data_IF_754687483558
#
_entry.id   IF_754687483558
#
_cell.length_a   1.000
_cell.length_b   1.000
_cell.length_c   1.000
_cell.angle_alpha   90.00
_cell.angle_beta   90.00
_cell.angle_gamma   90.00
#
_symmetry.space_group_name_H-M   'P 1'
#
loop_
_entity.id
_entity.type
_entity.pdbx_description
1 polymer ?
#
# COMPACT_ATOMS: atom_id res chain seq x y z
N UNK A 1 2.41 24.52 6.19
CA UNK A 1 1.36 23.11 6.19
C UNK A 1 2.09 22.03 5.96
N UNK A 2 2.70 21.33 6.66
CA UNK A 2 3.28 20.04 6.38
C UNK A 2 2.55 19.27 5.06
N UNK A 3 2.44 19.04 4.00
CA UNK A 3 1.92 18.09 2.89
C UNK A 3 2.08 16.81 3.29
N UNK A 4 1.28 16.29 4.40
CA UNK A 4 1.24 14.65 4.75
C UNK A 4 1.07 13.70 3.56
N UNK A 5 1.85 12.83 3.20
CA UNK A 5 1.17 11.99 2.00
C UNK A 5 0.05 11.36 1.98
N UNK A 6 -0.85 11.69 0.96
CA UNK A 6 -2.46 11.04 0.91
C UNK A 6 -2.23 9.75 0.40
N UNK A 7 -3.03 8.77 1.47
CA UNK A 7 -3.10 7.29 1.42
C UNK A 7 -2.94 6.64 -0.32
N UNK A 8 -3.28 7.12 -1.05
CA UNK A 8 -3.39 6.56 -2.28
C UNK A 8 -1.87 7.01 -2.65
N UNK A 9 -0.84 7.78 -2.58
CA UNK A 9 0.28 7.76 -2.51
C UNK A 9 1.08 7.04 -1.80
N UNK A 10 0.71 6.28 -0.58
CA UNK A 10 0.99 5.46 -0.02
C UNK A 10 1.27 3.78 -0.46
N UNK A 11 -0.13 4.05 -0.92
CA UNK A 11 -0.54 2.45 -1.30
C UNK A 11 -0.04 2.73 -2.60
N UNK A 12 0.56 3.67 -3.72
CA UNK A 12 1.33 3.13 -4.73
C UNK A 12 2.69 2.88 -4.11
N UNK A 13 3.56 3.35 -3.34
CA UNK A 13 4.58 2.89 -2.63
C UNK A 13 4.29 1.40 -2.29
N UNK A 14 3.34 0.77 -1.33
CA UNK A 14 3.07 -0.65 -1.43
C UNK A 14 3.02 -1.38 -2.46
N UNK A 15 2.93 -0.64 -3.42
CA UNK A 15 2.18 -1.69 -4.50
C UNK A 15 3.30 -2.08 -5.59
N UNK A 16 5.03 -1.53 -5.20
CA UNK A 16 5.80 -2.13 -6.13
C UNK A 16 6.62 -3.23 -5.19
N UNK A 17 6.86 -4.65 -6.05
CA UNK A 17 7.08 -5.59 -5.53
C UNK A 17 8.47 -5.67 -5.00
N UNK A 18 9.40 -5.27 -5.73
CA UNK A 18 10.81 -5.05 -5.15
C UNK A 18 10.74 -4.11 -3.81
N UNK A 19 9.83 -3.19 -3.27
CA UNK A 19 9.86 -2.69 -2.77
C UNK A 19 9.29 -2.88 -1.14
N UNK A 20 8.18 -3.92 -1.54
CA UNK A 20 8.02 -4.83 -0.51
C UNK A 20 8.94 -5.69 -0.04
N UNK A 21 9.58 -6.32 -0.91
CA UNK A 21 10.38 -7.37 -0.58
C UNK A 21 11.58 -6.27 0.34
N UNK A 22 12.40 -5.62 -0.03
CA UNK A 22 12.92 -4.40 0.77
C UNK A 22 12.17 -4.30 2.43
N UNK A 23 11.21 -3.97 2.06
CA UNK A 23 10.49 -3.54 3.47
C UNK A 23 10.19 -4.43 4.20
N UNK A 24 9.76 -5.66 3.84
CA UNK A 24 9.49 -6.95 4.71
C UNK A 24 11.02 -7.24 5.10
N UNK A 25 12.54 -7.57 4.08
CA UNK A 25 13.65 -7.21 4.79
C UNK A 25 13.86 -6.59 6.53
N UNK A 26 13.41 -5.27 6.15
CA UNK A 26 13.25 -4.12 7.24
C UNK A 26 12.54 -5.32 8.64
N UNK A 27 11.79 -5.42 7.86
CA UNK A 27 10.52 -5.90 8.96
C UNK A 27 11.68 -7.06 9.75
N UNK A 28 11.89 -7.78 9.27
CA UNK A 28 12.24 -9.20 9.66
C UNK A 28 13.57 -8.75 9.85
N UNK A 29 14.46 -8.15 10.09
CA UNK A 29 15.88 -8.06 9.93
C UNK A 29 16.38 -6.67 10.17
N UNK A 30 15.94 -6.00 11.21
CA UNK A 30 16.37 -4.48 11.76
C UNK A 30 17.26 -3.89 11.44
N UNK A 31 17.65 -2.98 11.17
CA UNK A 31 19.42 -2.09 11.40
C UNK A 31 20.34 -2.76 9.86
N UNK A 32 19.74 -3.32 9.07
CA UNK A 32 20.37 -3.71 7.29
C UNK A 32 20.62 -1.91 7.08
N UNK A 33 21.76 -1.92 6.24
CA UNK A 33 22.10 -0.93 5.61
C UNK A 33 21.70 -0.85 4.20
N UNK A 34 21.85 -0.12 2.99
CA UNK A 34 21.88 -0.39 2.08
C UNK A 34 22.31 -1.48 0.89
N UNK A 35 24.01 -1.62 1.14
CA UNK A 35 24.62 -2.73 0.31
C UNK A 35 23.85 -3.99 0.50
N UNK A 36 23.85 -4.04 1.85
CA UNK A 36 23.04 -5.03 2.15
C UNK A 36 22.05 -5.62 1.55
N UNK A 37 20.86 -4.77 2.20
CA UNK A 37 19.73 -4.85 1.54
C UNK A 37 19.78 -4.93 0.00
N UNK A 38 20.31 -4.29 -0.55
CA UNK A 38 20.68 -4.46 -2.12
C UNK A 38 21.47 -5.94 -2.71
N UNK A 39 22.09 -6.32 -2.14
CA UNK A 39 22.89 -7.52 -1.87
C UNK A 39 21.53 -8.67 -1.97
N UNK A 40 21.34 -8.61 -1.07
CA UNK A 40 19.93 -9.72 -0.36
C UNK A 40 18.79 -9.86 -1.40
N UNK A 41 18.60 -8.83 -2.42
CA UNK A 41 17.96 -8.45 -2.76
C UNK A 41 18.57 -8.91 -4.34
N UNK A 42 19.34 -8.87 -4.60
CA UNK A 42 20.12 -8.90 -6.01
C UNK A 42 20.09 -7.72 -6.78
N UNK A 43 19.85 -6.62 -6.33
CA UNK A 43 19.88 -5.65 -7.28
C UNK A 43 20.80 -4.82 -6.76
N UNK A 44 21.22 -3.13 -7.72
CA UNK A 44 21.67 -2.58 -7.69
C UNK A 44 21.61 -1.29 -6.19
N UNK A 45 22.97 -0.43 -5.29
CA UNK A 45 22.43 0.21 -4.60
C UNK A 45 21.97 1.31 -5.03
N UNK A 46 22.51 1.53 -6.33
CA UNK A 46 21.28 3.44 -6.68
C UNK A 46 19.69 2.68 -6.49
N UNK A 47 19.80 1.61 -7.11
CA UNK A 47 18.04 0.95 -7.62
C UNK A 47 17.69 0.40 -5.76
N UNK A 48 18.29 0.00 -4.98
CA UNK A 48 17.81 -0.06 -3.46
C UNK A 48 17.24 1.66 -2.87
N UNK A 49 18.14 2.01 -3.12
CA UNK A 49 18.02 3.17 -2.40
C UNK A 49 17.03 4.14 -2.80
N UNK A 50 16.58 4.42 -3.91
CA UNK A 50 15.42 4.74 -4.64
C UNK A 50 14.47 4.01 -3.67
N UNK A 51 14.25 3.17 -3.85
CA UNK A 51 13.14 2.56 -3.46
C UNK A 51 13.06 2.80 -1.28
N UNK A 52 14.37 2.58 -0.83
CA UNK A 52 14.12 3.05 0.30
C UNK A 52 13.60 4.36 0.78
N UNK A 53 14.18 5.64 0.05
CA UNK A 53 13.90 6.51 0.09
C UNK A 53 11.93 7.09 -0.08
N UNK A 54 11.68 5.77 -1.36
CA UNK A 54 9.95 5.71 -1.33
C UNK A 54 9.47 5.58 -0.19
N UNK A 55 9.59 4.43 0.82
CA UNK A 55 9.34 4.09 1.84
C UNK A 55 9.36 5.09 2.93
N UNK A 56 10.76 5.80 2.86
CA UNK A 56 11.11 6.44 3.78
C UNK A 56 9.97 8.05 4.08
N UNK A 57 9.75 8.53 2.14
CA UNK A 57 9.26 9.49 2.39
C UNK A 57 7.72 9.11 2.71
N UNK A 58 7.40 8.29 2.61
CA UNK A 58 5.96 7.69 3.40
C UNK A 58 5.90 7.59 4.73
N UNK A 59 6.72 8.14 5.58
CA UNK A 59 7.06 7.64 6.89
C UNK A 59 6.93 6.42 7.27
N UNK A 60 7.22 5.39 6.65
CA UNK A 60 7.52 3.33 6.62
C UNK A 60 8.50 2.96 7.19
N UNK A 61 9.61 3.40 7.25
CA UNK A 61 10.98 3.13 7.76
C UNK A 61 11.61 4.32 8.28
N UNK A 62 12.11 4.07 9.29
CA UNK A 62 13.30 4.97 10.49
C UNK A 62 14.66 4.65 10.01
N UNK A 63 15.72 6.00 9.41
CA UNK A 63 17.13 5.33 9.65
C UNK A 63 17.82 6.27 10.52
N UNK A 64 18.76 5.55 10.87
CA UNK A 64 19.84 5.58 11.96
C UNK A 64 21.22 5.93 11.31
N UNK A 65 21.92 6.61 11.04
CA UNK A 65 23.75 6.84 11.09
C UNK A 65 24.65 6.57 12.11
N UNK A 66 25.28 5.44 12.18
CA UNK A 66 26.39 4.83 12.58
C UNK A 66 27.21 5.60 11.98
N UNK A 67 28.15 6.30 12.34
CA UNK A 67 29.01 7.46 11.33
C UNK A 67 28.78 7.27 9.97
N UNK A 68 29.55 6.16 8.98
CA UNK A 68 29.70 6.48 7.38
C UNK A 68 28.09 6.18 6.94
N UNK A 69 27.81 4.77 7.43
CA UNK A 69 26.48 4.33 6.79
C UNK A 69 24.93 4.72 7.32
N UNK A 70 24.50 4.08 6.78
CA UNK A 70 22.97 4.38 6.82
C UNK A 70 21.72 3.16 6.94
N UNK A 71 21.52 3.20 8.38
CA UNK A 71 20.89 1.91 8.77
C UNK A 71 18.92 2.31 8.49
N UNK A 72 18.59 0.71 7.96
CA UNK A 72 17.15 1.47 8.09
C UNK A 72 16.18 0.54 9.13
N UNK A 73 15.20 0.22 9.47
CA UNK A 73 14.28 0.17 10.72
C UNK A 73 13.03 0.91 10.46
N UNK A 74 11.78 -0.74 10.92
CA UNK A 74 10.83 -0.34 10.74
C UNK A 74 9.96 0.36 11.78
N UNK A 75 10.32 1.55 11.63
CA UNK A 75 9.63 2.54 12.23
C UNK A 75 8.88 3.85 11.84
N UNK A 76 7.89 3.94 12.07
CA UNK A 76 7.05 4.68 11.47
C UNK A 76 7.15 6.54 11.98
N UNK A 77 7.39 7.60 10.83
CA UNK A 77 7.68 8.81 11.42
C UNK A 77 6.29 9.47 11.99
N UNK A 78 6.25 10.35 13.21
CA UNK A 78 4.89 10.64 13.86
C UNK A 78 4.54 12.05 13.19
N UNK A 79 5.16 12.17 11.78
CA UNK A 79 4.57 13.27 11.15
C UNK A 79 3.38 13.17 10.44
N UNK A 80 3.45 11.89 10.12
CA UNK A 80 2.88 10.73 8.84
C UNK A 80 1.57 10.17 9.39
N UNK A 81 0.71 10.54 9.81
CA UNK A 81 -0.67 10.16 10.93
C UNK A 81 -0.93 8.67 10.33
N UNK A 82 -0.74 8.96 8.86
CA UNK A 82 -1.25 6.78 8.37
C UNK A 82 -0.07 6.23 8.84
N UNK A 83 1.13 6.57 8.76
CA UNK A 83 2.11 5.49 8.98
C UNK A 83 2.22 4.56 10.03
N UNK A 84 2.25 4.94 11.08
CA UNK A 84 1.73 4.42 12.41
C UNK A 84 0.57 2.79 12.25
N UNK A 85 -0.25 2.78 11.70
CA UNK A 85 -1.48 1.71 11.75
C UNK A 85 -0.57 0.91 10.60
N UNK A 86 -0.25 1.97 9.89
CA UNK A 86 0.14 0.82 7.96
C UNK A 86 1.40 0.03 8.34
N UNK A 87 2.00 1.10 9.02
CA UNK A 87 3.64 -0.20 9.79
C UNK A 87 3.17 -1.63 10.44
N UNK A 88 2.06 -0.94 11.34
CA UNK A 88 1.81 -2.10 11.82
C UNK A 88 0.89 -3.20 11.41
N UNK A 89 0.08 -2.78 10.56
CA UNK A 89 -0.50 -3.65 9.94
C UNK A 89 0.65 -4.40 9.18
N UNK A 90 1.31 -3.78 8.57
CA UNK A 90 2.62 -4.46 7.28
C UNK A 90 3.28 -5.72 8.42
N UNK A 91 3.87 -5.36 9.23
CA UNK A 91 4.56 -6.09 10.91
C UNK A 91 3.43 -7.12 10.77
N UNK A 92 2.14 -7.23 10.92
CA UNK A 92 1.05 -8.45 11.41
C UNK A 92 1.39 -9.15 9.87
N UNK A 93 0.73 -8.72 8.75
CA UNK A 93 0.61 -9.00 7.31
C UNK A 93 2.39 -10.23 7.22
N UNK A 94 2.99 -9.65 7.50
CA UNK A 94 4.48 -10.33 7.43
C UNK A 94 4.62 -11.21 8.15
N UNK A 95 4.27 -11.66 9.50
CA UNK A 95 4.33 -12.10 10.48
C UNK A 95 2.98 -13.71 9.94
N UNK A 96 2.28 -13.01 9.13
CA UNK A 96 1.24 -14.17 9.18
C UNK A 96 1.14 -14.81 7.49
N UNK A 97 1.82 -13.70 6.91
CA UNK A 97 2.04 -14.38 5.42
C UNK A 97 3.32 -14.31 4.66
N UNK A 98 3.88 -15.61 3.97
CA UNK A 98 5.13 -15.82 3.27
C UNK A 98 5.38 -14.94 2.50
N UNK A 99 6.73 -14.67 2.09
CA UNK A 99 7.27 -13.46 1.04
C UNK A 99 6.97 -14.17 -0.71
N UNK A 100 6.29 -15.12 -0.63
CA UNK A 100 5.68 -15.52 -1.92
C UNK A 100 4.17 -15.08 -2.12
N UNK A 101 4.00 -14.57 -0.95
CA UNK A 101 2.23 -14.08 -0.79
C UNK A 101 2.63 -12.23 -1.50
N UNK A 102 3.65 -11.54 -1.37
CA UNK A 102 4.04 -10.26 -1.57
C UNK A 102 3.20 -9.86 -2.68
N UNK A 103 3.10 -10.42 -3.78
CA UNK A 103 2.07 -10.34 -4.74
C UNK A 103 0.57 -9.96 -4.90
N UNK A 104 0.05 -10.85 -3.91
CA UNK A 104 -0.94 -10.53 -2.81
C UNK A 104 -1.24 -8.70 -2.82
N UNK A 105 -0.33 -9.22 -1.90
CA UNK A 105 0.16 -7.45 -0.77
C UNK A 105 0.30 -6.57 -1.70
N UNK A 106 0.76 -6.39 -2.70
CA UNK A 106 1.17 -5.67 -3.69
C UNK A 106 -0.13 -5.49 -4.47
N UNK A 107 -0.85 -5.98 -5.20
CA UNK A 107 -2.04 -5.79 -5.99
C UNK A 107 -3.02 -5.23 -4.69
N UNK A 108 -3.21 -5.70 -3.63
CA UNK A 108 -3.92 -5.21 -2.65
C UNK A 108 -3.72 -3.64 -2.45
N UNK A 109 -2.62 -3.20 -2.15
CA UNK A 109 -1.88 -1.83 -2.75
C UNK A 109 -2.44 -0.98 -3.84
N UNK A 110 -1.95 -2.01 -4.68
CA UNK A 110 -2.63 -1.19 -6.33
C UNK A 110 -3.85 -0.93 -6.60
N UNK A 111 -4.91 -1.60 -5.77
CA UNK A 111 -6.18 -1.23 -6.01
C UNK A 111 -6.60 0.13 -4.93
N UNK A 112 -5.94 0.48 -4.28
CA UNK A 112 -6.08 2.04 -3.36
C UNK A 112 -4.99 2.74 -4.16
N UNK A 113 -3.96 2.87 -5.09
CA UNK A 113 -2.77 3.53 -5.55
C UNK A 113 -3.52 4.48 -6.46
N UNK A 114 -4.76 4.96 -6.20
CA UNK A 114 -5.62 5.97 -6.93
C UNK A 114 -6.24 6.73 -6.40
N UNK A 115 -6.84 8.00 -6.65
CA UNK A 115 -7.62 8.88 -5.60
C UNK A 115 -9.08 8.76 -6.01
N UNK A 116 -9.77 8.31 -7.08
CA UNK A 116 -10.80 7.48 -7.45
C UNK A 116 -10.97 6.61 -7.45
N UNK A 117 -10.00 5.67 -7.06
CA UNK A 117 -10.80 4.16 -6.28
C UNK A 117 -10.53 4.31 -5.34
N UNK A 118 -9.74 5.04 -4.17
CA UNK A 118 -10.79 5.16 -2.74
C UNK A 118 -11.93 6.05 -3.03
N UNK A 119 -12.21 6.76 -4.05
CA UNK A 119 -13.43 7.47 -3.86
C UNK A 119 -14.57 6.63 -4.24
N UNK A 120 -14.74 5.74 -5.17
CA UNK A 120 -15.06 4.26 -5.32
C UNK A 120 -14.97 3.45 -4.33
N UNK A 121 -14.48 3.16 -2.99
CA UNK A 121 -14.14 2.54 -1.90
C UNK A 121 -15.11 2.90 -1.34
N UNK A 122 -15.12 4.71 -0.60
CA UNK A 122 -16.14 5.31 0.00
C UNK A 122 -17.46 5.47 -0.19
N UNK A 123 -17.77 5.25 -1.55
CA UNK A 123 -19.04 5.32 -2.06
C UNK A 123 -19.51 3.68 -1.82
N UNK A 124 -19.29 2.77 -1.75
CA UNK A 124 -19.35 1.33 -1.85
C UNK A 124 -19.41 0.87 0.10
N UNK A 125 -18.87 2.28 0.80
CA UNK A 125 -19.07 1.77 2.14
C UNK A 125 -20.13 2.28 2.76
N UNK A 126 -21.33 3.48 1.89
CA UNK A 126 -22.28 3.32 2.35
C UNK A 126 -23.71 2.85 1.45
N UNK A 127 -22.84 1.62 1.11
CA UNK A 127 -23.73 0.54 0.27
C UNK A 127 -23.65 -0.03 -1.06
N UNK A 128 -24.24 -0.94 -1.24
CA UNK A 128 -23.92 -1.49 -3.02
C UNK A 128 -24.38 -0.64 -3.62
N UNK A 129 -23.87 -0.72 -4.79
CA UNK A 129 -23.92 0.32 -6.32
C UNK A 129 -23.72 -0.31 -7.46
N UNK A 130 -24.50 0.23 -8.20
CA UNK A 130 -24.33 -0.31 -9.44
C UNK A 130 -23.52 0.41 -10.49
N UNK A 131 -22.94 -0.18 -11.37
CA UNK A 131 -21.94 0.69 -12.33
C UNK A 131 -22.38 1.78 -12.79
N UNK A 132 -23.78 2.42 -12.76
CA UNK A 132 -23.94 3.80 -13.42
C UNK A 132 -24.02 4.45 -12.32
N UNK A 133 -24.41 3.99 -11.16
CA UNK A 133 -24.81 4.70 -9.92
C UNK A 133 -23.49 5.41 -9.08
N UNK A 134 -21.79 4.79 -9.24
CA UNK A 134 -20.52 4.64 -9.46
C UNK A 134 -20.49 5.90 -10.26
N UNK A 135 -20.59 5.83 -11.48
CA UNK A 135 -19.96 6.74 -12.63
C UNK A 135 -20.86 8.00 -12.55
N UNK A 136 -22.42 8.27 -12.11
CA UNK A 136 -23.10 9.39 -12.07
C UNK A 136 -22.49 10.13 -10.27
N UNK A 137 -21.94 9.59 -9.83
CA UNK A 137 -21.81 9.87 -7.95
C UNK A 137 -20.89 10.06 -8.05
N UNK A 138 -19.64 9.81 -9.19
CA UNK A 138 -18.09 9.99 -9.62
C UNK A 138 -17.50 10.76 -10.84
N UNK A 139 -18.56 11.18 -11.36
CA UNK A 139 -18.36 11.67 -12.32
C UNK A 139 -17.28 11.51 -13.46
N UNK A 140 -17.62 9.90 -13.61
CA UNK A 140 -16.64 9.26 -14.44
C UNK A 140 -17.24 8.66 -15.61
N UNK A 141 -16.72 8.58 -16.93
CA UNK A 141 -17.13 7.83 -17.95
C UNK A 141 -16.81 6.76 -18.06
N UNK A 142 -17.80 5.73 -18.91
CA UNK A 142 -18.24 4.35 -19.05
C UNK A 142 -16.35 3.53 -18.97
N UNK A 143 -16.19 4.09 -19.46
CA UNK A 143 -14.19 3.17 -19.54
C UNK A 143 -13.50 3.41 -18.62
N UNK A 144 -13.28 4.71 -18.47
CA UNK A 144 -12.47 5.04 -16.74
C UNK A 144 -13.43 4.43 -15.74
N UNK A 145 -14.60 4.19 -15.04
CA UNK A 145 -15.19 2.88 -14.26
C UNK A 145 -14.95 2.16 -14.65
N UNK A 146 -15.13 1.68 -15.65
CA UNK A 146 -14.43 -0.49 -15.82
C UNK A 146 -12.91 0.20 -15.32
N UNK A 147 -12.22 0.50 -15.93
CA UNK A 147 -10.97 0.50 -15.45
C UNK A 147 -10.39 0.85 -14.63
N UNK A 148 -10.98 1.41 -13.54
CA UNK A 148 -10.92 1.83 -11.48
C UNK A 148 -11.27 0.37 -11.04
N UNK A 149 -12.55 0.10 -11.46
CA UNK A 149 -12.95 -1.52 -11.08
C UNK A 149 -12.19 -2.63 -11.29
N UNK A 150 -11.64 -2.58 -12.64
CA UNK A 150 -10.81 -4.11 -12.36
C UNK A 150 -9.76 -3.96 -11.17
N UNK A 151 -9.17 -2.83 -11.17
CA UNK A 151 -7.88 -2.73 -10.09
C UNK A 151 -8.15 -3.15 -8.72
N UNK A 152 -9.63 -2.26 -8.87
CA UNK A 152 -10.38 -2.86 -7.42
C UNK A 152 -10.77 -4.26 -7.45
N UNK A 153 -10.88 -4.76 -8.20
CA UNK A 153 -11.24 -6.04 -8.08
C UNK A 153 -10.00 -7.28 -8.09
N UNK A 154 -9.06 -6.69 -8.48
CA UNK A 154 -8.30 -7.66 -8.66
C UNK A 154 -7.34 -7.45 -7.21
N UNK A 155 -7.51 -6.06 -6.60
CA UNK A 155 -6.77 -6.25 -5.44
C UNK A 155 -8.01 -6.48 -4.30
N UNK A 156 -9.19 -7.29 -4.91
CA UNK A 156 -10.05 -7.32 -3.36
C UNK A 156 -10.82 -6.51 -3.04
N UNK A 157 -11.10 -5.64 -3.00
CA UNK A 157 -11.44 -4.36 -2.72
C UNK A 157 -13.01 -4.23 -3.25
N UNK A 158 -13.89 -4.78 -4.52
CA UNK A 158 -15.02 -5.08 -4.78
C UNK A 158 -15.23 -6.30 -5.18
N UNK A 159 -16.32 -6.41 -5.09
CA UNK A 159 -17.06 -8.17 -5.42
C UNK A 159 -18.22 -7.50 -6.22
N UNK A 160 -18.73 -8.21 -7.02
CA UNK A 160 -20.19 -8.43 -8.09
C UNK A 160 -21.01 -9.06 -8.03
N UNK A 161 -22.09 -8.27 -7.46
CA UNK A 161 -23.46 -9.30 -6.85
C UNK A 161 -24.66 -9.26 -8.24
N UNK A 162 -24.66 -10.10 -8.85
CA UNK A 162 -25.84 -9.45 -9.89
C UNK A 162 -25.96 -8.76 -10.52
N UNK A 163 -26.35 -7.31 -10.36
CA UNK A 163 -26.10 -6.02 -11.20
C UNK A 163 -25.58 -4.52 -10.23
N UNK A 164 -25.19 -4.62 -8.97
CA UNK A 164 -24.60 -3.99 -7.99
C UNK A 164 -23.18 -4.66 -8.12
N UNK A 165 -22.03 -3.58 -7.27
CA UNK A 165 -21.08 -3.95 -6.99
C UNK A 165 -21.13 -3.64 -5.14
N UNK A 166 -20.23 -4.41 -4.47
CA UNK A 166 -20.02 -4.25 -3.03
C UNK A 166 -18.66 -3.98 -2.69
N UNK A 167 -18.63 -3.69 -1.39
CA UNK A 167 -17.01 -3.87 -0.80
C UNK A 167 -17.07 -5.58 -0.42
N UNK A 168 -15.96 -5.86 -0.70
CA UNK A 168 -15.63 -7.51 -0.75
C UNK A 168 -15.23 -7.69 0.54
N UNK A 169 -15.41 -8.64 1.52
CA UNK A 169 -14.91 -8.63 2.86
C UNK A 169 -13.46 -9.37 2.29
N UNK A 170 -12.54 -8.98 3.51
CA UNK A 170 -10.99 -8.80 3.45
C UNK A 170 -10.01 -8.85 4.81
N UNK A 171 -9.90 -10.26 5.25
CA UNK A 171 -9.32 -9.87 6.45
C UNK A 171 -7.92 -9.78 6.88
N UNK A 172 -7.15 -9.41 5.47
CA UNK A 172 -6.10 -9.41 5.90
C UNK A 172 -5.55 -8.08 6.46
N UNK A 173 -4.34 -8.31 7.59
CA UNK A 173 -4.07 -7.05 8.18
C UNK A 173 -3.97 -5.42 7.58
N UNK A 174 -3.00 -5.53 6.45
CA UNK A 174 -3.32 -4.35 5.75
C UNK A 174 -4.72 -4.02 4.86
N UNK A 175 -5.14 -4.90 4.83
CA UNK A 175 -6.95 -4.55 3.62
C UNK A 175 -7.98 -3.41 4.97
N UNK A 176 -7.94 -4.32 5.90
CA UNK A 176 -8.87 -3.44 7.51
C UNK A 176 -8.18 -2.84 7.61
N UNK A 177 -6.70 -2.33 7.65
CA UNK A 177 -5.96 -1.14 7.77
C UNK A 177 -6.28 0.02 7.01
N UNK A 178 -6.17 -0.16 5.87
CA UNK A 178 -6.09 0.64 4.88
C UNK A 178 -7.84 1.10 4.91
N UNK A 179 -8.90 0.34 4.76
CA UNK A 179 -10.29 0.24 4.98
C UNK A 179 -10.57 1.56 5.89
N UNK A 180 -10.08 1.28 7.35
CA UNK A 180 -10.46 2.08 8.32
C UNK A 180 -9.78 3.64 7.98
N UNK A 181 -8.91 3.70 6.94
CA UNK A 181 -7.97 5.18 7.03
C UNK A 181 -8.68 5.68 5.35
N UNK A 182 -9.55 5.11 5.19
CA UNK A 182 -10.80 5.30 3.83
C UNK A 182 -11.61 6.45 4.64
#
# INVERSE_FOLDING_TARGET
>A
MALSPTLWRTCRVLSGRLRLALFRRIIASPGQCVSQLAQAENISIPRASQELRRLQSRGLVGVERPGKFVQYFPESDPLVASAKPILRAMQMTCAQVPAAADDRTARLAQGLSHAKRIAMVRALQEGPKSMTELQAHLRLSPANCRHHLKFLREGGWVEREGKTLRLAPNDAPLAQCLLKLI
#
